data_IF_541178228636
#
_entry.id   IF_541178228636
#
_cell.length_a   1.000
_cell.length_b   1.000
_cell.length_c   1.000
_cell.angle_alpha   90.00
_cell.angle_beta   90.00
_cell.angle_gamma   90.00
#
_symmetry.space_group_name_H-M   'P 1'
#
loop_
_entity.id
_entity.type
_entity.pdbx_description
1 polymer ?
#
# COMPACT_ATOMS: atom_id res chain seq x y z
N UNK A 1 35.17 7.72 0.11
CA UNK A 1 33.83 8.26 0.34
C UNK A 1 33.65 8.53 -1.30
N UNK A 2 32.28 8.15 -1.56
CA UNK A 2 31.64 8.96 -2.80
C UNK A 2 31.47 10.77 -2.52
N UNK A 3 31.46 11.60 -2.77
CA UNK A 3 30.59 12.93 -2.73
C UNK A 3 28.92 12.77 -3.00
N UNK A 4 27.76 13.54 -2.80
CA UNK A 4 26.48 13.51 -2.77
C UNK A 4 26.06 13.73 -3.72
N UNK A 5 26.90 14.65 -4.49
CA UNK A 5 25.79 14.74 -6.19
C UNK A 5 26.78 14.02 -7.10
N UNK A 6 27.62 13.13 -6.62
CA UNK A 6 27.73 11.71 -7.95
C UNK A 6 26.66 11.11 -7.66
N UNK A 7 26.12 11.01 -7.06
CA UNK A 7 25.29 9.29 -6.96
C UNK A 7 24.07 9.37 -7.82
N UNK A 8 24.01 8.24 -8.60
CA UNK A 8 23.23 8.22 -9.61
C UNK A 8 21.96 7.40 -8.43
N UNK A 9 20.99 8.36 -8.45
CA UNK A 9 19.23 8.03 -7.87
C UNK A 9 18.74 6.74 -8.12
N UNK A 10 19.02 6.40 -9.67
CA UNK A 10 18.33 5.07 -9.80
C UNK A 10 18.87 4.14 -9.04
N UNK A 11 20.69 3.70 -9.11
CA UNK A 11 20.68 2.53 -8.39
C UNK A 11 22.17 2.68 -7.84
N UNK A 12 21.91 3.81 -6.02
CA UNK A 12 22.61 4.27 -5.69
C UNK A 12 23.59 3.38 -4.94
N UNK A 13 23.59 2.16 -4.66
CA UNK A 13 24.37 1.45 -4.05
C UNK A 13 25.26 0.59 -4.68
N UNK A 14 24.59 0.25 -5.93
CA UNK A 14 25.45 -0.73 -7.23
C UNK A 14 26.48 0.44 -7.42
N UNK A 15 26.03 2.05 -8.08
CA UNK A 15 27.18 2.53 -8.49
C UNK A 15 27.96 3.04 -7.54
N UNK A 16 27.74 2.93 -6.25
CA UNK A 16 28.72 3.13 -5.32
C UNK A 16 30.18 2.02 -5.48
N UNK A 17 29.41 1.00 -5.48
CA UNK A 17 30.31 -0.15 -5.56
C UNK A 17 31.13 -0.29 -6.77
N UNK A 18 30.29 0.62 -8.07
CA UNK A 18 31.75 0.26 -9.46
C UNK A 18 32.26 1.71 -8.72
N UNK A 19 32.18 2.67 -8.68
CA UNK A 19 32.95 4.38 -8.74
C UNK A 19 34.37 3.99 -7.24
N UNK A 20 34.34 2.15 -6.39
CA UNK A 20 35.49 2.02 -5.52
C UNK A 20 35.99 0.70 -6.30
N UNK A 21 35.59 0.48 -7.58
CA UNK A 21 36.40 -0.50 -8.79
C UNK A 21 35.77 -1.88 -8.33
N UNK A 22 35.18 -2.42 -7.61
CA UNK A 22 34.39 -3.76 -6.63
C UNK A 22 33.20 -3.92 -7.79
N UNK A 23 33.33 -4.35 -9.09
CA UNK A 23 32.06 -4.55 -10.10
C UNK A 23 31.77 -5.60 -10.15
N UNK A 24 32.31 -6.88 -9.06
CA UNK A 24 31.70 -8.16 -9.15
C UNK A 24 30.86 -7.59 -7.45
N UNK A 25 30.72 -7.05 -6.73
CA UNK A 25 30.07 -6.36 -5.93
C UNK A 25 28.86 -5.80 -6.44
N UNK A 26 29.01 -4.83 -7.24
CA UNK A 26 28.09 -4.29 -8.18
C UNK A 26 27.03 -4.98 -8.76
N UNK A 27 27.53 -6.21 -9.71
CA UNK A 27 26.54 -7.40 -9.75
C UNK A 27 26.01 -8.41 -8.64
N UNK A 28 26.71 -8.78 -7.47
CA UNK A 28 25.95 -9.40 -6.72
C UNK A 28 24.56 -8.56 -6.05
N UNK A 29 24.88 -7.27 -5.58
CA UNK A 29 23.69 -6.49 -5.57
C UNK A 29 22.71 -6.38 -6.37
N UNK A 30 22.98 -5.97 -7.41
CA UNK A 30 22.17 -5.69 -8.67
C UNK A 30 20.80 -6.73 -8.67
N UNK A 31 21.64 -7.84 -8.77
CA UNK A 31 21.06 -9.19 -9.02
C UNK A 31 19.96 -9.61 -7.40
N UNK A 32 20.50 -9.22 -6.52
CA UNK A 32 19.99 -9.71 -5.33
C UNK A 32 18.84 -8.53 -4.82
N UNK A 33 18.56 -7.24 -5.96
CA UNK A 33 18.08 -6.58 -5.93
C UNK A 33 16.98 -6.73 -6.83
N UNK A 34 17.23 -7.42 -8.32
CA UNK A 34 15.88 -7.38 -8.63
C UNK A 34 15.63 -9.03 -8.54
N UNK A 35 16.14 -9.72 -7.53
CA UNK A 35 15.40 -10.72 -6.82
C UNK A 35 14.67 -10.29 -6.19
N UNK A 36 15.05 -9.32 -5.06
CA UNK A 36 14.42 -9.07 -3.68
C UNK A 36 13.27 -8.19 -4.23
N UNK A 37 12.88 -7.23 -5.40
CA UNK A 37 11.58 -6.80 -6.21
C UNK A 37 11.17 -7.63 -6.28
N UNK A 38 11.37 -8.71 -7.21
CA UNK A 38 10.46 -9.29 -7.69
C UNK A 38 9.63 -10.44 -6.92
N UNK A 39 10.25 -10.54 -5.83
CA UNK A 39 9.41 -11.66 -4.80
C UNK A 39 8.69 -10.39 -3.96
N UNK A 40 8.87 -9.30 -3.81
CA UNK A 40 7.88 -7.97 -3.11
C UNK A 40 7.02 -7.85 -3.78
N UNK A 41 7.10 -7.81 -5.57
CA UNK A 41 6.17 -7.40 -6.28
C UNK A 41 5.30 -8.75 -6.27
N UNK A 42 5.24 -9.51 -6.34
CA UNK A 42 4.31 -10.80 -6.51
C UNK A 42 3.87 -11.25 -4.81
N UNK A 43 4.57 -10.84 -3.77
CA UNK A 43 3.46 -10.97 -2.33
C UNK A 43 2.17 -9.61 -2.55
N UNK A 44 2.98 -8.47 -2.95
CA UNK A 44 2.06 -7.24 -3.00
C UNK A 44 0.61 -7.29 -4.17
N UNK A 45 1.02 -7.94 -5.29
CA UNK A 45 -0.03 -8.00 -6.71
C UNK A 45 -0.72 -9.22 -5.36
N UNK A 46 -0.09 -10.56 -5.36
CA UNK A 46 -1.27 -11.56 -4.34
C UNK A 46 -2.38 -10.97 -3.63
N UNK A 47 -1.55 -10.03 -2.24
CA UNK A 47 -2.07 -9.28 -1.64
C UNK A 47 -3.01 -8.23 -1.90
N UNK A 48 -3.15 -7.45 -3.13
CA UNK A 48 -4.07 -6.60 -3.87
C UNK A 48 -5.13 -7.25 -3.92
N UNK A 49 -4.51 -8.44 -5.04
CA UNK A 49 -5.70 -9.32 -5.51
C UNK A 49 -6.42 -9.93 -4.32
N UNK A 50 -6.55 -10.56 -3.12
CA UNK A 50 -7.40 -10.64 -2.33
C UNK A 50 -8.09 -9.64 -1.19
N UNK A 51 -7.46 -8.57 -1.18
CA UNK A 51 -8.29 -7.32 -0.60
C UNK A 51 -9.40 -6.73 -1.77
N UNK A 52 -8.77 -7.03 -3.16
CA UNK A 52 -10.71 -6.58 -4.15
C UNK A 52 -11.38 -7.74 -3.90
N UNK A 53 -10.99 -8.82 -3.71
CA UNK A 53 -11.63 -10.55 -3.63
C UNK A 53 -13.01 -10.04 -2.35
N UNK A 54 -12.20 -9.66 -1.46
CA UNK A 54 -12.67 -9.71 0.13
C UNK A 54 -14.32 -8.56 -0.44
N UNK A 55 -13.66 -6.96 -0.77
CA UNK A 55 -14.24 -5.89 -1.01
C UNK A 55 -15.66 -5.92 -2.30
N UNK A 56 -15.43 -6.94 -3.05
CA UNK A 56 -16.32 -7.43 -3.64
C UNK A 56 -17.01 -8.25 -2.82
N UNK A 57 -16.57 -9.27 -2.54
CA UNK A 57 -17.61 -10.03 -1.81
C UNK A 57 -18.37 -9.32 -0.69
N UNK A 58 -18.45 -8.32 -0.37
CA UNK A 58 -18.60 -7.68 1.02
C UNK A 58 -19.75 -6.61 0.25
N UNK A 59 -19.59 -6.71 -1.29
CA UNK A 59 -20.85 -6.04 -1.79
C UNK A 59 -19.80 -4.00 -2.03
N UNK A 60 -18.96 -4.03 -2.26
CA UNK A 60 -17.93 -2.51 -2.01
C UNK A 60 -17.76 -2.53 -3.46
N UNK A 61 -17.31 -3.72 -4.08
CA UNK A 61 -16.78 -3.13 -5.56
C UNK A 61 -17.67 -4.17 -6.36
N UNK A 62 -17.45 -4.28 -7.65
CA UNK A 62 -18.18 -5.29 -8.79
C UNK A 62 -18.07 -6.27 -8.63
N UNK A 63 -19.47 -7.49 -8.72
CA UNK A 63 -18.86 -8.86 -8.81
C UNK A 63 -17.65 -9.43 -9.90
N UNK A 64 -17.14 -9.03 -10.54
CA UNK A 64 -15.71 -9.02 -11.24
C UNK A 64 -14.90 -9.75 -10.45
N UNK A 65 -14.49 -8.80 -9.33
CA UNK A 65 -13.43 -9.02 -8.68
C UNK A 65 -13.14 -10.32 -7.89
N UNK A 66 -14.73 -10.97 -7.16
CA UNK A 66 -14.77 -11.83 -6.97
C UNK A 66 -15.03 -12.95 -7.38
N UNK A 67 -14.87 -13.35 -8.90
CA UNK A 67 -14.97 -14.47 -9.33
C UNK A 67 -13.41 -15.42 -9.22
N UNK A 68 -13.63 -16.74 -9.06
CA UNK A 68 -12.41 -17.14 -8.83
C UNK A 68 -12.32 -18.24 -9.82
N UNK A 69 -10.76 -19.00 -10.49
CA UNK A 69 -10.88 -19.32 -11.46
C UNK A 69 -11.36 -21.16 -10.67
N UNK A 70 -12.19 -21.68 -11.67
CA UNK A 70 -12.65 -23.46 -11.71
C UNK A 70 -11.55 -23.92 -10.80
N UNK A 71 -10.27 -24.15 -11.58
CA UNK A 71 -9.66 -25.14 -11.28
C UNK A 71 -8.25 -24.43 -9.93
N UNK A 72 -8.19 -23.25 -10.53
CA UNK A 72 -7.05 -23.08 -9.00
C UNK A 72 -7.90 -22.20 -7.95
N UNK A 73 -9.17 -21.90 -7.58
CA UNK A 73 -9.63 -21.38 -6.89
C UNK A 73 -8.71 -19.59 -6.53
N UNK A 74 -8.05 -19.06 -7.64
CA UNK A 74 -7.44 -18.14 -7.31
C UNK A 74 -8.35 -16.47 -8.16
N UNK A 75 -8.56 -15.45 -7.75
CA UNK A 75 -8.79 -14.51 -8.22
C UNK A 75 -8.46 -14.31 -9.33
N UNK A 76 -8.21 -15.01 -10.76
CA UNK A 76 -6.95 -14.86 -11.51
C UNK A 76 -7.41 -13.05 -12.65
N UNK A 77 -8.75 -13.10 -12.61
CA UNK A 77 -9.26 -11.42 -13.32
C UNK A 77 -8.80 -10.57 -12.73
N UNK A 78 -9.10 -10.76 -11.35
CA UNK A 78 -8.64 -9.62 -10.55
C UNK A 78 -7.24 -8.99 -10.54
N UNK A 79 -6.11 -10.50 -10.68
CA UNK A 79 -4.96 -10.35 -10.48
C UNK A 79 -4.62 -9.88 -11.69
N UNK A 80 -4.76 -9.79 -12.97
CA UNK A 80 -4.57 -9.97 -14.37
C UNK A 80 -4.98 -8.23 -14.94
N UNK A 81 -6.46 -7.92 -14.02
CA UNK A 81 -6.93 -6.72 -14.41
C UNK A 81 -5.81 -5.63 -13.24
N UNK A 82 -5.46 -5.57 -12.10
CA UNK A 82 -4.54 -5.10 -11.34
C UNK A 82 -3.21 -4.94 -12.02
N UNK A 83 -2.70 -6.08 -12.41
CA UNK A 83 -1.42 -6.54 -12.87
C UNK A 83 -1.17 -5.57 -14.32
N UNK A 84 -1.97 -5.33 -15.12
CA UNK A 84 -2.18 -4.53 -16.41
C UNK A 84 -2.52 -3.38 -15.96
N UNK A 85 -3.15 -2.90 -15.15
CA UNK A 85 -3.32 -1.37 -14.44
C UNK A 85 -1.87 -0.63 -13.61
N UNK A 86 -1.35 -1.70 -13.15
CA UNK A 86 0.34 -1.42 -12.65
C UNK A 86 1.09 -1.05 -13.60
N UNK A 87 1.15 -1.85 -14.60
CA UNK A 87 2.10 -2.15 -15.53
C UNK A 87 2.07 -0.21 -16.54
N UNK A 88 0.62 -0.26 -16.91
CA UNK A 88 0.46 1.18 -17.35
C UNK A 88 0.76 1.70 -16.49
N UNK A 89 0.29 1.97 -15.47
CA UNK A 89 1.10 2.90 -14.40
C UNK A 89 2.22 3.25 -14.24
N UNK A 90 3.07 1.90 -13.96
CA UNK A 90 4.60 2.32 -13.93
C UNK A 90 5.33 2.60 -15.27
N UNK A 91 4.63 2.43 -16.48
CA UNK A 91 5.28 3.20 -17.54
C UNK A 91 4.78 4.71 -17.86
N UNK A 92 3.91 5.20 -17.26
CA UNK A 92 3.67 6.26 -17.68
C UNK A 92 3.76 7.57 -16.54
N UNK A 93 4.35 6.97 -15.42
CA UNK A 93 4.99 8.01 -14.35
C UNK A 93 6.20 7.62 -14.01
N UNK A 94 7.09 8.51 -13.50
CA UNK A 94 8.28 8.63 -13.09
C UNK A 94 8.08 8.04 -11.65
N UNK A 95 9.86 6.87 -11.07
CA UNK A 95 9.76 6.23 -10.11
C UNK A 95 8.90 7.25 -8.96
N UNK A 96 9.97 8.50 -8.68
CA UNK A 96 10.15 9.06 -7.66
C UNK A 96 9.07 9.34 -7.82
N UNK A 97 8.05 10.42 -8.44
CA UNK A 97 6.26 10.72 -8.15
C UNK A 97 5.85 9.15 -7.45
N UNK A 98 5.73 7.97 -8.29
CA UNK A 98 5.38 7.01 -7.86
C UNK A 98 5.47 6.52 -6.22
N UNK A 99 6.94 6.64 -5.92
CA UNK A 99 7.06 6.37 -5.06
C UNK A 99 6.81 7.66 -3.36
N UNK A 100 6.65 8.79 -3.76
CA UNK A 100 6.17 9.63 -2.84
C UNK A 100 4.94 9.39 -2.98
N UNK A 101 3.85 9.21 -3.60
CA UNK A 101 2.50 8.84 -3.66
C UNK A 101 1.81 7.37 -2.71
N UNK A 102 3.29 6.59 -2.83
CA UNK A 102 2.74 5.20 -1.96
C UNK A 102 3.31 6.00 -0.93
N UNK A 103 4.38 6.15 -0.53
CA UNK A 103 4.86 6.82 0.67
C UNK A 103 3.55 6.96 1.56
N UNK A 104 3.65 8.28 1.11
CA UNK A 104 1.99 9.09 1.44
C UNK A 104 0.85 8.08 1.89
N UNK A 105 0.59 7.29 1.31
CA UNK A 105 -0.72 6.36 1.13
C UNK A 105 -0.82 5.25 2.61
N UNK A 106 0.45 5.07 2.32
CA UNK A 106 0.54 3.92 3.56
C UNK A 106 0.99 4.58 4.81
N UNK A 107 1.55 5.86 5.03
CA UNK A 107 1.80 6.95 5.88
C UNK A 107 -0.01 6.96 6.16
N UNK A 108 -1.07 7.54 5.66
CA UNK A 108 -2.02 7.72 6.08
C UNK A 108 -3.00 6.59 6.35
N UNK A 109 -2.13 4.93 5.72
CA UNK A 109 -3.31 4.14 6.05
C UNK A 109 -2.32 3.61 7.52
N UNK A 110 -1.66 4.15 8.13
CA UNK A 110 -0.62 3.83 9.73
C UNK A 110 -1.54 4.77 10.21
N UNK A 111 -1.80 6.03 10.21
CA UNK A 111 -3.10 6.69 11.00
C UNK A 111 -4.11 6.36 10.67
N UNK A 112 -4.64 5.84 9.75
CA UNK A 112 -6.17 5.48 10.00
C UNK A 112 -6.42 4.16 10.63
N UNK A 113 -5.12 2.84 10.76
CA UNK A 113 -5.30 2.04 11.47
C UNK A 113 -4.87 2.22 12.74
N UNK A 114 -3.98 3.39 13.22
CA UNK A 114 -4.00 4.06 14.95
C UNK A 114 -5.08 4.40 15.04
N UNK A 115 -6.19 5.16 14.60
CA UNK A 115 -7.09 5.14 14.77
C UNK A 115 -7.95 4.82 15.36
N UNK A 116 -8.52 3.71 14.26
CA UNK A 116 -8.93 2.46 14.48
C UNK A 116 -8.59 1.59 15.58
N UNK A 117 -7.68 1.29 15.88
CA UNK A 117 -7.47 0.87 17.42
C UNK A 117 -7.78 1.79 18.46
N UNK A 118 -7.37 3.11 18.58
CA UNK A 118 -8.23 3.91 19.89
C UNK A 118 -9.59 3.90 19.75
N UNK A 119 -9.83 3.74 18.80
CA UNK A 119 -11.82 3.74 18.65
C UNK A 119 -12.23 2.18 18.78
N UNK A 120 -11.80 1.53 18.67
CA UNK A 120 -12.09 -0.02 18.87
C UNK A 120 -12.29 -0.58 20.25
N UNK A 121 -10.89 0.03 20.74
CA UNK A 121 -10.19 0.04 22.03
C UNK A 121 -11.98 0.57 23.20
N UNK A 122 -12.32 2.04 22.97
CA UNK A 122 -13.35 2.39 23.61
C UNK A 122 -14.81 1.37 23.20
N UNK A 123 -14.65 1.47 22.53
CA UNK A 123 -16.01 1.26 21.88
C UNK A 123 -16.71 -0.33 21.82
N UNK A 124 -15.67 -0.83 22.06
CA UNK A 124 -16.14 -2.57 21.77
C UNK A 124 -14.98 -3.11 22.47
N UNK A 125 -14.48 -3.30 23.84
CA UNK A 125 -13.97 -3.27 25.43
C UNK A 125 -13.81 -5.18 25.06
N UNK A 126 -14.87 -5.76 25.09
CA UNK A 126 -15.13 -6.69 25.46
C UNK A 126 -14.54 -8.06 24.37
N UNK A 127 -14.68 -7.76 23.16
CA UNK A 127 -13.54 -8.30 21.74
C UNK A 127 -12.69 -9.17 22.63
N UNK A 128 -12.36 -10.32 21.74
CA UNK A 128 -11.46 -10.97 22.28
C UNK A 128 -10.45 -10.66 21.12
N UNK A 129 -9.05 -10.32 21.76
CA UNK A 129 -8.24 -9.73 20.96
C UNK A 129 -7.00 -10.65 20.96
N UNK A 130 -5.92 -11.44 20.90
CA UNK A 130 -5.08 -12.43 20.70
C UNK A 130 -3.72 -11.48 21.32
N UNK A 131 -3.57 -10.62 20.01
CA UNK A 131 -2.43 -9.03 20.69
C UNK A 131 -3.33 -7.94 21.50
N UNK A 132 -2.59 -7.44 22.50
CA UNK A 132 -3.69 -6.55 23.06
C UNK A 132 -1.74 -5.59 23.14
N UNK A 133 -2.42 -4.62 22.21
CA UNK A 133 -1.20 -3.14 22.16
C UNK A 133 -1.00 -2.75 23.39
N UNK A 134 0.43 -2.54 23.26
CA UNK A 134 0.79 -1.78 25.33
C UNK A 134 0.16 -0.12 24.96
N UNK A 135 0.10 -0.13 26.26
CA UNK A 135 0.15 1.26 25.96
C UNK A 135 -0.96 2.45 25.63
N UNK A 136 -2.18 1.93 25.18
CA UNK A 136 -2.86 2.94 24.33
C UNK A 136 -3.82 3.30 25.56
N UNK A 137 -3.87 4.72 25.30
CA UNK A 137 -3.65 5.61 23.78
C UNK A 137 -2.52 5.89 23.49
N UNK A 138 -1.34 5.56 24.23
CA UNK A 138 -0.20 6.44 24.10
C UNK A 138 0.62 6.13 23.10
N UNK A 139 0.62 4.82 22.52
CA UNK A 139 1.75 4.45 21.66
C UNK A 139 0.61 4.69 20.15
N UNK A 140 -0.41 4.32 19.87
CA UNK A 140 -0.62 5.21 18.95
C UNK A 140 -1.06 6.49 18.65
N UNK A 141 -0.91 7.30 19.46
CA UNK A 141 -0.94 8.72 19.56
C UNK A 141 0.61 8.97 18.90
N UNK A 142 1.23 8.55 19.23
CA UNK A 142 2.86 8.96 18.32
C UNK A 142 3.22 8.11 17.40
N UNK A 143 2.36 7.04 16.94
CA UNK A 143 2.47 6.94 15.75
C UNK A 143 1.61 7.57 15.04
N UNK A 144 0.27 8.42 15.02
CA UNK A 144 0.07 8.97 14.53
C UNK A 144 0.67 10.06 14.25
N UNK A 145 1.33 11.06 15.40
CA UNK A 145 1.83 12.45 15.10
C UNK A 145 3.44 12.08 14.41
N UNK A 146 4.07 10.73 14.41
CA UNK A 146 5.18 10.22 13.56
C UNK A 146 4.80 10.39 12.16
N UNK A 147 3.89 9.31 11.58
CA UNK A 147 3.44 9.55 10.54
C UNK A 147 2.91 10.89 9.64
N UNK A 148 2.21 11.88 10.44
CA UNK A 148 2.02 13.10 10.23
C UNK A 148 3.23 14.27 9.75
N UNK A 149 4.03 13.71 10.67
CA UNK A 149 5.52 14.73 10.78
C UNK A 149 6.00 14.43 9.28
N UNK A 150 5.74 13.46 9.07
CA UNK A 150 6.62 12.69 7.81
C UNK A 150 5.84 13.31 6.50
N UNK A 151 4.15 12.84 6.75
CA UNK A 151 3.93 13.15 5.69
C UNK A 151 3.90 14.78 5.28
N UNK A 152 4.38 15.89 6.13
CA UNK A 152 4.40 17.20 6.12
C UNK A 152 5.69 17.31 5.06
N UNK A 153 6.65 16.47 5.15
CA UNK A 153 8.00 16.44 4.65
C UNK A 153 7.29 16.17 3.07
N UNK A 154 6.51 15.84 2.84
CA UNK A 154 6.18 15.28 1.57
C UNK A 154 5.99 16.71 0.07
N UNK A 155 5.68 17.38 0.99
CA UNK A 155 4.93 18.40 -0.11
C UNK A 155 3.88 18.45 -0.19
N UNK A 156 3.26 19.94 -0.65
CA UNK A 156 1.85 20.07 -0.75
C UNK A 156 1.21 19.73 -2.34
N UNK A 157 2.02 19.10 -3.13
CA UNK A 157 1.40 18.69 -4.17
C UNK A 157 1.11 16.72 -4.10
N UNK A 158 2.04 16.31 -3.09
CA UNK A 158 1.66 15.13 -2.63
C UNK A 158 0.67 14.52 -1.64
N UNK A 159 0.13 15.57 -0.89
CA UNK A 159 -1.08 16.04 0.06
C UNK A 159 -2.45 16.04 -1.43
N UNK A 160 -2.12 17.19 -2.61
CA UNK A 160 -3.59 17.71 -3.44
C UNK A 160 -3.56 15.92 -3.76
N UNK A 161 -2.10 15.11 -4.61
CA UNK A 161 -2.89 13.58 -5.18
C UNK A 161 -3.58 12.68 -4.24
N UNK A 162 -3.33 12.49 -2.91
CA UNK A 162 -3.91 11.96 -1.85
C UNK A 162 -5.25 12.30 -1.81
N UNK A 163 -5.54 13.86 -1.64
CA UNK A 163 -6.94 14.20 -1.41
C UNK A 163 -7.60 13.67 -2.67
N UNK A 164 -7.14 14.16 -3.87
CA UNK A 164 -8.02 13.39 -5.59
C UNK A 164 -8.25 12.01 -5.46
N UNK A 165 -6.74 11.39 -4.95
CA UNK A 165 -7.30 9.73 -4.78
C UNK A 165 -8.51 9.69 -3.75
N UNK A 166 -8.83 10.10 -2.50
CA UNK A 166 -9.43 9.65 -1.57
C UNK A 166 -10.86 9.73 -2.15
N UNK A 167 -11.00 11.72 -2.72
CA UNK A 167 -12.18 11.83 -3.16
C UNK A 167 -12.41 10.78 -3.95
N UNK A 168 -12.12 10.15 -4.95
CA UNK A 168 -12.29 9.53 -6.00
C UNK A 168 -13.31 8.39 -5.14
N UNK A 169 -11.95 7.52 -4.36
CA UNK A 169 -12.52 6.50 -3.43
C UNK A 169 -13.77 6.22 -2.83
N UNK A 170 -14.05 8.06 -2.38
CA UNK A 170 -15.54 8.12 -1.48
C UNK A 170 -16.31 8.67 -2.81
N UNK A 171 -15.99 9.30 -3.71
CA UNK A 171 -17.42 8.75 -4.68
C UNK A 171 -17.82 7.47 -5.17
N UNK A 172 -17.20 7.22 -5.58
CA UNK A 172 -17.15 4.87 -5.73
C UNK A 172 -17.87 4.76 -4.51
N UNK A 173 -17.41 4.77 -3.40
CA UNK A 173 -17.80 4.06 -2.28
C UNK A 173 -19.21 4.88 -2.40
N UNK A 174 -19.68 5.90 -2.22
CA UNK A 174 -21.41 6.36 -2.09
C UNK A 174 -21.89 6.21 -3.52
N UNK A 175 -21.54 6.24 -4.50
CA UNK A 175 -22.21 5.78 -5.90
C UNK A 175 -22.68 4.09 -6.01
N UNK A 176 -21.57 3.19 -5.48
CA UNK A 176 -22.02 1.99 -6.01
C UNK A 176 -21.65 1.40 -4.27
N UNK A 177 -20.83 1.39 -3.67
CA UNK A 177 -20.54 0.85 -2.26
C UNK A 177 -21.53 0.81 -1.50
N UNK A 178 -22.00 2.00 -0.91
CA UNK A 178 -23.24 2.00 0.06
C UNK A 178 -24.51 1.81 -0.32
N UNK A 179 -24.64 1.60 -1.96
CA UNK A 179 -26.24 0.75 -2.29
C UNK A 179 -26.05 -0.65 -1.92
N UNK A 180 -25.18 -1.16 -2.50
CA UNK A 180 -24.75 -2.87 -2.50
C UNK A 180 -24.11 -3.22 -1.43
N UNK A 181 -23.27 -2.78 -0.63
CA UNK A 181 -23.35 -3.29 0.96
C UNK A 181 -23.95 -4.04 1.64
N UNK A 182 -23.42 -5.41 1.79
CA UNK A 182 -23.99 -6.36 2.33
C UNK A 182 -23.61 -6.42 3.73
N UNK A 183 -23.02 -5.57 4.15
CA UNK A 183 -22.81 -5.19 6.03
C UNK A 183 -24.14 -4.74 6.72
N UNK A 184 -25.15 -4.06 5.80
CA UNK A 184 -26.36 -3.54 6.57
C UNK A 184 -27.72 -4.74 6.14
N UNK A 185 -26.94 -6.25 5.78
CA UNK A 185 -28.27 -7.22 4.72
C UNK A 185 -28.32 -7.86 6.49
N UNK A 186 -27.05 -7.86 7.03
CA UNK A 186 -27.27 -9.24 7.95
C UNK A 186 -27.78 -8.26 9.23
N UNK A 187 -29.06 -9.26 9.92
CA UNK A 187 -29.23 -8.84 11.37
C UNK A 187 -28.49 -9.72 12.11
N UNK A 188 -28.46 -8.65 13.39
CA UNK A 188 -27.64 -9.90 14.44
C UNK A 188 -28.72 -10.85 15.10
#
# INVERSE_FOLDING_TARGET
MVPLPKIDTTAPLAQAFIDVGLNIGASLISAGAIIGLTSVLLVLLYGQSRIFFAMSRDGLLPPLFSRLHPRFRTPHLSTMIVGVLVAIVAAVFPLDELARFVSIGTLAAFVMVSVGVIVLRRTAPEMHRPFRCPWVPFLPIVCILACLYLMFGLGLVTWLRLGIWMAIGLVIYFAYGSRHSRIHATPR
#
